data_IF_619856030859
#
_entry.id   IF_619856030859
#
_cell.length_a   1.000
_cell.length_b   1.000
_cell.length_c   1.000
_cell.angle_alpha   90.00
_cell.angle_beta   90.00
_cell.angle_gamma   90.00
#
_symmetry.space_group_name_H-M   'P 1'
#
loop_
_entity.id
_entity.type
_entity.pdbx_description
1 polymer ?
#
# COMPACT_ATOMS: atom_id res chain seq x y z
N UNK A 1 27.97 79.55 -24.82
CA UNK A 1 27.52 80.58 -24.36
C UNK A 1 26.84 79.93 -22.57
N UNK A 2 27.80 80.52 -21.94
CA UNK A 2 27.58 80.94 -20.50
C UNK A 2 26.28 81.14 -19.93
N UNK A 3 26.41 80.39 -18.21
CA UNK A 3 27.05 81.05 -17.53
C UNK A 3 26.48 79.76 -16.06
N UNK A 4 27.48 79.34 -15.54
CA UNK A 4 27.97 79.46 -14.01
C UNK A 4 26.36 79.63 -13.51
N UNK A 5 26.19 78.21 -12.47
CA UNK A 5 25.90 79.01 -10.50
C UNK A 5 26.12 77.68 -10.18
N UNK A 6 27.59 78.64 -9.48
CA UNK A 6 28.30 77.27 -8.67
C UNK A 6 27.18 78.30 -6.72
N UNK A 7 26.70 77.19 -6.09
CA UNK A 7 26.84 77.64 -4.65
C UNK A 7 27.19 76.76 -3.92
N UNK A 8 28.40 77.32 -3.26
CA UNK A 8 29.18 76.78 -2.01
C UNK A 8 28.33 76.87 -0.65
N UNK A 9 28.32 75.46 -0.59
CA UNK A 9 28.09 75.11 1.14
C UNK A 9 29.43 74.78 1.96
N UNK A 10 29.53 75.43 3.21
CA UNK A 10 30.80 74.82 3.71
C UNK A 10 30.72 73.47 4.49
N UNK A 11 31.67 72.72 4.85
CA UNK A 11 31.59 71.83 5.63
C UNK A 11 31.40 72.06 7.52
N UNK A 12 30.87 71.28 8.08
CA UNK A 12 31.14 71.14 9.81
C UNK A 12 30.78 69.82 10.06
N UNK A 13 31.51 69.27 11.41
CA UNK A 13 31.62 68.67 12.34
C UNK A 13 30.97 67.27 12.68
N UNK A 14 31.89 66.33 12.48
CA UNK A 14 32.41 65.51 13.29
C UNK A 14 31.01 64.63 13.97
N UNK A 15 30.67 64.19 14.11
CA UNK A 15 29.80 63.38 14.80
C UNK A 15 30.56 61.75 15.24
N UNK A 16 31.42 61.15 16.28
CA UNK A 16 32.12 60.27 16.71
C UNK A 16 30.99 59.45 16.66
N UNK A 17 30.45 58.66 15.71
CA UNK A 17 29.58 57.33 15.94
C UNK A 17 30.60 56.11 16.22
N UNK A 18 30.47 55.22 17.59
CA UNK A 18 31.28 54.71 17.97
C UNK A 18 30.47 53.28 17.17
N UNK A 19 31.11 52.58 16.03
CA UNK A 19 30.63 51.26 15.55
C UNK A 19 30.89 50.55 16.77
N UNK A 20 30.47 49.97 17.52
CA UNK A 20 30.00 48.78 18.23
C UNK A 20 29.81 47.62 17.33
N UNK A 21 30.59 46.96 17.19
CA UNK A 21 30.58 45.86 15.93
C UNK A 21 30.12 44.63 17.27
N UNK A 22 28.99 44.19 16.97
CA UNK A 22 28.28 43.04 17.78
C UNK A 22 27.96 42.21 16.79
N UNK A 23 28.80 41.60 16.66
CA UNK A 23 28.43 40.18 15.15
C UNK A 23 27.97 39.41 16.49
N UNK A 24 26.82 39.19 15.30
CA UNK A 24 25.69 38.30 15.63
C UNK A 24 26.22 36.63 14.69
N UNK A 25 27.08 36.31 14.88
CA UNK A 25 26.99 35.14 14.67
C UNK A 25 25.85 33.96 15.17
N UNK A 26 24.93 34.25 14.51
CA UNK A 26 23.91 33.60 14.65
C UNK A 26 24.61 31.91 14.20
N UNK A 27 24.97 30.98 14.95
CA UNK A 27 25.61 29.68 14.99
C UNK A 27 24.22 28.87 14.45
N UNK A 28 23.25 29.06 13.69
CA UNK A 28 21.91 27.72 13.18
C UNK A 28 23.02 26.63 13.50
N UNK A 29 22.91 26.31 15.21
CA UNK A 29 22.82 24.71 15.73
C UNK A 29 21.53 23.94 15.00
N UNK A 30 21.38 23.91 13.70
CA UNK A 30 20.90 22.94 12.86
C UNK A 30 20.99 22.04 14.10
N UNK A 31 20.01 21.49 14.62
CA UNK A 31 19.87 20.39 15.85
C UNK A 31 19.69 19.14 14.02
N UNK A 32 20.83 19.06 13.89
CA UNK A 32 20.98 17.68 12.78
C UNK A 32 20.86 16.75 13.88
N UNK A 33 19.49 16.32 14.22
CA UNK A 33 19.42 15.25 15.35
C UNK A 33 19.69 14.17 14.51
N UNK A 34 20.48 13.31 15.41
CA UNK A 34 20.82 11.71 14.49
C UNK A 34 19.66 11.23 13.53
N UNK A 35 20.01 11.24 12.61
CA UNK A 35 19.23 10.48 11.48
C UNK A 35 19.65 9.32 11.26
N UNK A 36 19.13 8.42 12.70
CA UNK A 36 19.29 6.76 12.98
C UNK A 36 19.16 6.49 11.53
N UNK A 37 20.34 5.49 11.40
CA UNK A 37 20.20 4.58 10.46
C UNK A 37 19.55 3.42 10.89
N UNK A 38 18.21 3.92 10.65
CA UNK A 38 16.93 2.75 10.26
C UNK A 38 17.04 1.96 9.27
N UNK A 39 18.38 1.81 8.57
CA UNK A 39 18.38 0.90 6.99
C UNK A 39 19.32 0.00 7.41
N UNK A 40 19.72 -0.21 8.65
CA UNK A 40 20.45 -1.43 9.48
C UNK A 40 20.10 -2.17 10.31
N UNK A 41 19.11 -2.26 10.59
CA UNK A 41 18.32 -3.17 11.12
C UNK A 41 18.17 -4.49 10.25
N UNK A 42 19.09 -5.46 10.42
CA UNK A 42 18.37 -6.95 9.89
C UNK A 42 16.59 -6.84 9.66
N UNK A 43 16.27 -7.18 8.39
CA UNK A 43 14.94 -7.87 8.15
C UNK A 43 14.51 -8.51 9.23
N UNK A 44 13.00 -8.97 9.45
CA UNK A 44 13.08 -9.94 10.36
C UNK A 44 12.80 -11.15 9.64
N UNK A 45 13.54 -12.17 10.11
CA UNK A 45 13.37 -13.75 9.42
C UNK A 45 11.78 -13.76 8.54
N UNK A 46 12.14 -14.43 7.44
CA UNK A 46 10.56 -14.50 6.52
C UNK A 46 10.24 -15.99 7.27
N UNK A 47 8.69 -15.78 7.92
CA UNK A 47 8.43 -16.94 8.23
C UNK A 47 7.92 -18.17 7.27
N UNK A 48 8.37 -18.81 7.74
CA UNK A 48 8.57 -20.05 6.77
C UNK A 48 7.36 -21.42 7.05
N UNK A 49 6.23 -20.81 7.90
CA UNK A 49 5.25 -21.47 8.37
C UNK A 49 3.82 -20.81 7.88
N UNK A 50 2.91 -21.16 7.32
CA UNK A 50 1.88 -20.62 6.65
C UNK A 50 0.91 -19.83 8.23
N UNK A 51 0.59 -18.38 7.59
CA UNK A 51 -0.24 -18.52 8.94
C UNK A 51 -1.53 -17.75 8.27
N UNK A 52 -2.90 -17.64 9.32
CA UNK A 52 -3.62 -16.91 8.90
C UNK A 52 -3.76 -15.60 8.81
N UNK A 53 -4.84 -14.74 8.05
CA UNK A 53 -4.98 -13.56 8.06
C UNK A 53 -5.55 -13.27 9.44
N UNK A 54 -5.42 -12.19 10.24
CA UNK A 54 -5.54 -12.29 11.37
C UNK A 54 -7.23 -11.59 11.76
N UNK A 55 -7.25 -10.91 10.28
CA UNK A 55 -8.99 -10.17 10.31
C UNK A 55 -9.11 -9.54 9.43
N UNK A 56 -10.78 -9.15 8.55
CA UNK A 56 -11.26 -8.61 7.28
C UNK A 56 -12.06 -7.45 7.90
N UNK A 57 -11.53 -6.11 7.46
CA UNK A 57 -11.99 -4.90 7.45
C UNK A 57 -12.95 -4.49 6.75
N UNK A 58 -12.90 -4.75 4.92
CA UNK A 58 -13.55 -4.58 4.00
C UNK A 58 -13.38 -5.65 2.99
N UNK A 59 -14.74 -6.11 2.57
CA UNK A 59 -14.73 -6.71 0.99
C UNK A 59 -15.93 -5.86 0.32
N UNK A 60 -15.36 -5.61 -0.59
CA UNK A 60 -16.32 -5.05 -1.74
C UNK A 60 -15.97 -6.04 -3.13
N UNK A 61 -17.13 -6.51 -3.56
CA UNK A 61 -17.14 -7.49 -4.81
C UNK A 61 -17.04 -6.40 -6.17
N UNK A 62 -16.37 -6.96 -7.14
CA UNK A 62 -16.32 -5.82 -8.60
C UNK A 62 -16.19 -6.74 -9.67
N UNK A 63 -16.91 -6.35 -10.64
CA UNK A 63 -17.21 -6.78 -11.87
C UNK A 63 -16.32 -5.11 -12.86
N UNK A 64 -15.74 -5.67 -14.12
CA UNK A 64 -14.76 -5.17 -14.47
C UNK A 64 -15.35 -4.78 -16.31
N UNK A 65 -15.59 -3.89 -16.93
CA UNK A 65 -15.80 -3.63 -18.18
C UNK A 65 -14.83 -4.65 -19.18
N UNK A 66 -13.39 -4.03 -19.08
CA UNK A 66 -12.27 -4.67 -19.84
C UNK A 66 -11.57 -5.39 -18.62
N UNK A 67 -11.41 -6.64 -19.14
CA UNK A 67 -10.18 -7.41 -18.17
C UNK A 67 -9.06 -7.19 -18.45
N UNK A 68 -8.43 -7.96 -17.03
CA UNK A 68 -6.65 -7.42 -17.24
C UNK A 68 -5.80 -9.21 -16.69
N UNK A 69 -4.83 -8.87 -17.36
CA UNK A 69 -3.82 -10.48 -17.33
C UNK A 69 -3.82 -9.91 -15.45
N UNK A 70 -3.91 -10.97 -14.54
CA UNK A 70 -3.47 -11.21 -13.03
C UNK A 70 -1.81 -11.71 -13.57
N UNK A 71 -0.90 -11.33 -12.77
CA UNK A 71 0.20 -11.30 -13.22
C UNK A 71 0.88 -11.93 -11.99
N UNK A 72 0.10 -12.32 -10.87
CA UNK A 72 0.40 -13.22 -9.90
C UNK A 72 -0.04 -14.73 -9.42
N UNK A 73 0.58 -15.04 -10.93
CA UNK A 73 0.21 -16.84 -11.61
C UNK A 73 0.80 -16.93 -12.41
N UNK A 74 1.32 -18.24 -12.36
CA UNK A 74 2.14 -18.61 -13.92
C UNK A 74 1.34 -18.38 -15.01
N UNK A 75 -0.03 -19.18 -14.91
CA UNK A 75 -1.09 -19.13 -16.49
C UNK A 75 -1.61 -17.70 -16.54
N UNK A 76 -1.17 -16.71 -15.80
CA UNK A 76 -1.35 -15.22 -16.13
C UNK A 76 -3.20 -15.27 -16.67
N UNK A 77 -4.35 -15.55 -15.53
CA UNK A 77 -5.81 -15.33 -15.67
C UNK A 77 -6.26 -14.42 -16.28
N UNK A 78 -7.64 -14.35 -17.08
CA UNK A 78 -8.07 -12.96 -17.66
C UNK A 78 -8.52 -13.05 -16.26
N UNK A 79 -8.78 -11.60 -15.52
CA UNK A 79 -9.59 -11.18 -14.60
C UNK A 79 -10.63 -10.15 -14.89
N UNK A 80 -11.73 -10.49 -14.79
CA UNK A 80 -12.97 -9.72 -15.40
C UNK A 80 -13.67 -9.03 -13.67
N UNK A 81 -13.99 -10.11 -13.24
CA UNK A 81 -14.10 -9.81 -11.38
C UNK A 81 -13.79 -10.48 -10.42
N UNK A 82 -13.96 -10.52 -9.01
CA UNK A 82 -12.99 -10.46 -7.62
C UNK A 82 -13.69 -9.86 -6.82
N UNK A 83 -12.82 -9.94 -5.63
CA UNK A 83 -13.34 -9.11 -4.14
C UNK A 83 -11.77 -7.80 -4.27
N UNK A 84 -12.24 -6.91 -4.00
CA UNK A 84 -11.20 -5.91 -3.28
C UNK A 84 -11.67 -5.63 -1.44
N UNK A 85 -10.35 -6.11 -1.05
CA UNK A 85 -10.34 -6.31 0.31
C UNK A 85 -9.88 -5.93 1.19
N UNK A 86 -9.50 -5.42 2.24
CA UNK A 86 -8.45 -4.55 4.00
C UNK A 86 -8.74 -6.25 4.69
N UNK A 87 -7.41 -6.91 4.94
CA UNK A 87 -6.71 -7.41 5.51
C UNK A 87 -6.04 -7.24 6.75
N UNK A 88 -6.23 -7.34 7.88
CA UNK A 88 -5.52 -7.08 9.09
C UNK A 88 -4.08 -8.45 9.06
N UNK A 89 -3.31 -7.86 8.77
CA UNK A 89 -2.10 -9.32 8.71
C UNK A 89 -1.14 -8.73 10.03
N UNK A 90 -0.08 -9.99 9.68
CA UNK A 90 1.56 -9.44 11.05
C UNK A 90 2.09 -8.88 9.46
N UNK A 91 2.76 -8.07 10.24
CA UNK A 91 3.66 -7.20 9.00
C UNK A 91 4.91 -8.07 8.46
N UNK A 92 5.47 -9.20 9.76
CA UNK A 92 6.31 -9.79 9.49
C UNK A 92 6.04 -10.94 7.81
N UNK A 93 5.23 -10.69 7.40
CA UNK A 93 4.73 -11.41 5.96
C UNK A 93 4.75 -10.57 5.15
N UNK A 94 4.37 -9.23 5.04
CA UNK A 94 4.46 -8.59 4.21
C UNK A 94 5.57 -7.48 4.03
N UNK A 95 6.50 -8.01 4.65
CA UNK A 95 7.94 -6.72 4.78
C UNK A 95 8.36 -7.51 3.47
N UNK A 96 8.54 -5.79 2.45
CA UNK A 96 9.47 -6.29 1.01
C UNK A 96 10.94 -6.63 1.42
N UNK A 97 10.77 -7.44 0.44
CA UNK A 97 12.10 -8.66 -0.12
C UNK A 97 12.63 -8.31 -1.22
N UNK A 98 14.06 -8.61 -1.24
CA UNK A 98 14.63 -8.83 -2.83
C UNK A 98 14.75 -10.23 -3.07
N UNK A 99 14.24 -11.00 -2.03
CA UNK A 99 14.05 -12.86 -2.62
C UNK A 99 12.83 -12.62 -2.77
N UNK A 100 12.27 -14.50 -2.48
CA UNK A 100 11.00 -15.01 -2.31
C UNK A 100 10.30 -14.12 -1.43
N UNK A 101 8.94 -14.17 -1.64
CA UNK A 101 7.82 -13.52 -0.35
C UNK A 101 6.76 -14.31 -0.50
N UNK A 102 6.20 -14.41 0.92
CA UNK A 102 5.38 -14.68 1.27
C UNK A 102 3.79 -14.28 0.10
N UNK A 103 3.10 -15.72 -0.25
CA UNK A 103 2.02 -15.11 -1.19
C UNK A 103 1.04 -15.17 -0.33
N UNK A 104 -0.01 -14.59 -0.19
CA UNK A 104 -0.85 -14.34 0.14
C UNK A 104 -2.25 -15.06 -1.18
N UNK A 105 -2.72 -16.62 -0.04
CA UNK A 105 -4.03 -16.68 -0.71
C UNK A 105 -5.13 -16.30 0.08
N UNK A 106 -6.32 -16.78 -0.89
CA UNK A 106 -7.83 -16.40 -0.30
C UNK A 106 -8.44 -17.65 -0.84
N UNK A 107 -9.03 -18.53 0.01
CA UNK A 107 -9.60 -19.69 -1.17
C UNK A 107 -8.72 -20.50 -1.74
N UNK A 108 -8.78 -20.40 -3.10
CA UNK A 108 -8.29 -21.04 -4.10
C UNK A 108 -7.63 -20.68 -5.40
N UNK A 109 -7.43 -19.03 -4.46
CA UNK A 109 -6.93 -17.94 -5.37
C UNK A 109 -5.77 -17.38 -4.63
N UNK A 110 -4.96 -16.55 -5.92
CA UNK A 110 -4.04 -16.17 -5.07
C UNK A 110 -4.56 -14.51 -5.61
N UNK A 111 -4.08 -13.78 -3.87
CA UNK A 111 -4.60 -12.48 -4.30
C UNK A 111 -3.34 -11.29 -4.14
N UNK A 112 -3.52 -10.18 -5.59
CA UNK A 112 -3.03 -9.38 -5.46
C UNK A 112 -2.93 -8.38 -4.27
N UNK A 113 -1.75 -7.91 -3.48
CA UNK A 113 -1.57 -6.86 -2.89
C UNK A 113 -1.30 -6.01 -3.99
N UNK A 114 -1.63 -4.65 -3.17
CA UNK A 114 -1.54 -3.27 -3.42
C UNK A 114 -0.47 -2.38 -2.52
N UNK A 115 -0.80 -2.26 -1.54
CA UNK A 115 0.62 -2.46 -0.43
C UNK A 115 1.08 -3.26 0.28
N UNK A 116 1.63 -3.03 0.80
CA UNK A 116 2.94 -3.51 1.67
C UNK A 116 2.33 -4.22 3.33
N UNK A 117 1.47 -2.96 4.03
CA UNK A 117 0.89 -3.43 5.00
C UNK A 117 2.23 -2.62 6.03
N UNK A 118 3.11 -1.74 5.83
CA UNK A 118 4.39 -1.86 6.75
C UNK A 118 3.78 -0.13 7.77
N UNK A 119 3.95 -0.94 9.15
CA UNK A 119 3.31 0.21 10.06
C UNK A 119 2.06 0.25 10.02
N UNK A 120 0.90 -0.61 9.69
CA UNK A 120 -0.42 -0.61 9.74
C UNK A 120 -0.92 -2.09 9.96
N UNK A 121 -0.28 -2.58 9.64
CA UNK A 121 -0.35 -4.13 10.12
C UNK A 121 -1.59 -4.57 8.63
N UNK A 122 -2.12 -3.56 7.41
CA UNK A 122 -3.06 -3.66 6.72
C UNK A 122 -2.87 -3.87 5.46
N UNK A 123 -3.65 -4.82 4.75
CA UNK A 123 -3.34 -4.87 3.41
C UNK A 123 -3.86 -4.88 2.87
N UNK A 124 -4.01 -4.03 1.42
CA UNK A 124 -5.29 -4.19 0.29
C UNK A 124 -5.16 -4.97 -0.69
N UNK A 125 -6.34 -6.05 -0.83
CA UNK A 125 -5.88 -6.91 -1.72
C UNK A 125 -6.97 -6.75 -3.21
N UNK A 126 -6.05 -7.40 -4.32
CA UNK A 126 -7.35 -8.17 -5.05
C UNK A 126 -7.46 -9.22 -5.24
N UNK A 127 -8.54 -10.08 -5.00
CA UNK A 127 -8.83 -11.45 -5.04
C UNK A 127 -10.00 -11.94 -5.96
N UNK A 128 -9.14 -12.35 -7.25
CA UNK A 128 -9.94 -12.57 -8.50
C UNK A 128 -10.63 -13.75 -7.88
N UNK A 129 -11.99 -13.64 -8.92
CA UNK A 129 -12.94 -14.66 -8.85
C UNK A 129 -14.14 -15.00 -9.91
N UNK A 130 -14.22 -15.76 -10.40
CA UNK A 130 -14.98 -15.98 -11.49
C UNK A 130 -16.32 -15.71 -11.37
N UNK A 131 -17.45 -15.46 -12.21
CA UNK A 131 -18.53 -14.76 -12.41
C UNK A 131 -19.34 -15.84 -11.81
N UNK A 132 -20.62 -15.90 -11.10
CA UNK A 132 -21.55 -16.91 -10.21
C UNK A 132 -22.95 -16.56 -11.48
N UNK A 133 -24.07 -17.42 -11.54
CA UNK A 133 -25.27 -16.87 -12.19
C UNK A 133 -25.50 -15.92 -12.05
N UNK A 134 -25.65 -15.56 -10.34
CA UNK A 134 -26.19 -14.15 -10.34
C UNK A 134 -25.48 -13.21 -10.34
N UNK A 135 -24.28 -12.96 -10.99
CA UNK A 135 -23.52 -11.92 -12.21
C UNK A 135 -22.48 -11.64 -10.78
N UNK A 136 -22.39 -11.75 -9.85
CA UNK A 136 -21.71 -11.76 -8.45
C UNK A 136 -20.53 -12.54 -8.66
N UNK A 137 -19.51 -12.14 -8.15
CA UNK A 137 -18.39 -12.73 -7.71
C UNK A 137 -18.86 -14.18 -6.65
N UNK A 138 -18.20 -15.57 -7.56
CA UNK A 138 -18.47 -16.70 -6.96
C UNK A 138 -16.74 -17.10 -6.01
N UNK A 139 -16.75 -16.28 -4.88
CA UNK A 139 -15.98 -16.57 -3.91
C UNK A 139 -17.02 -16.51 -2.24
N UNK A 140 -16.82 -17.72 -1.91
CA UNK A 140 -17.30 -17.72 -0.77
C UNK A 140 -16.48 -17.22 0.75
N UNK A 141 -16.58 -16.05 1.30
CA UNK A 141 -15.51 -15.62 2.42
C UNK A 141 -15.87 -16.37 3.52
N UNK A 142 -17.24 -17.05 3.72
CA UNK A 142 -17.56 -17.64 5.55
C UNK A 142 -16.90 -19.17 4.79
N UNK A 143 -16.16 -19.73 3.84
CA UNK A 143 -15.38 -20.27 3.57
C UNK A 143 -14.10 -20.50 3.38
N UNK A 144 -14.01 -19.67 3.03
CA UNK A 144 -12.53 -19.26 2.44
C UNK A 144 -11.42 -19.15 3.29
N UNK A 145 -10.49 -19.84 3.51
CA UNK A 145 -9.33 -20.06 3.76
C UNK A 145 -8.81 -18.18 3.51
N UNK A 146 -8.01 -17.65 4.83
CA UNK A 146 -6.87 -16.54 3.61
C UNK A 146 -6.02 -17.08 4.70
N UNK A 147 -4.67 -16.79 4.00
CA UNK A 147 -3.65 -17.05 4.61
C UNK A 147 -2.13 -16.51 4.24
N UNK A 148 -1.21 -16.14 4.56
CA UNK A 148 0.08 -16.13 3.65
C UNK A 148 0.51 -17.70 3.69
N UNK A 149 0.91 -17.86 2.67
CA UNK A 149 1.74 -19.21 2.44
C UNK A 149 3.44 -19.58 2.18
N UNK A 150 3.46 -20.66 1.89
CA UNK A 150 5.50 -20.63 2.00
C UNK A 150 6.29 -19.66 1.06
N UNK A 151 6.96 -18.88 0.80
CA UNK A 151 7.89 -18.09 0.19
C UNK A 151 7.90 -18.40 -1.70
N UNK A 152 7.39 -17.37 -2.17
CA UNK A 152 7.94 -18.41 -3.53
C UNK A 152 7.36 -16.70 -4.47
N UNK A 153 7.86 -16.98 -5.55
CA UNK A 153 7.26 -15.38 -6.18
C UNK A 153 6.29 -15.98 -6.66
N UNK A 154 5.01 -14.56 -6.81
CA UNK A 154 3.26 -14.78 -6.97
C UNK A 154 3.27 -15.07 -8.96
N UNK A 155 4.45 -14.62 -9.55
CA UNK A 155 4.66 -14.79 -11.16
C UNK A 155 4.67 -16.56 -11.40
N UNK A 156 5.61 -16.76 -10.15
CA UNK A 156 5.17 -18.45 -10.46
C UNK A 156 4.32 -19.54 -10.24
N UNK A 157 3.43 -18.72 -9.12
CA UNK A 157 2.27 -19.85 -8.65
C UNK A 157 1.46 -19.96 -9.37
N UNK A 158 1.29 -21.55 -9.14
CA UNK A 158 0.50 -22.20 -10.46
C UNK A 158 -0.75 -23.05 -9.73
N UNK A 159 -2.28 -23.34 -10.37
CA UNK A 159 -3.04 -23.90 -9.08
C UNK A 159 -2.45 -25.20 -9.04
N UNK A 160 -1.68 -25.70 -9.16
CA UNK A 160 -1.17 -27.17 -8.29
C UNK A 160 -0.37 -26.85 -6.81
N UNK A 161 -0.14 -25.75 -7.33
CA UNK A 161 0.95 -25.04 -6.12
C UNK A 161 -0.32 -24.58 -5.05
N UNK A 162 -1.14 -23.79 -5.82
CA UNK A 162 -2.54 -23.19 -4.69
C UNK A 162 -3.26 -23.93 -3.88
N UNK A 163 -3.75 -25.25 -4.82
CA UNK A 163 -4.10 -26.47 -3.92
C UNK A 163 -3.17 -27.27 -2.94
N UNK A 164 -1.91 -27.25 -3.41
CA UNK A 164 -1.22 -27.94 -2.04
C UNK A 164 -1.25 -27.06 -1.05
N UNK A 165 -0.99 -25.55 -1.31
CA UNK A 165 -0.97 -24.63 0.22
C UNK A 165 -2.33 -24.83 0.96
N UNK A 166 -3.37 -24.58 -0.08
CA UNK A 166 -4.69 -24.75 0.49
C UNK A 166 -4.70 -25.96 1.67
N UNK A 167 -3.96 -26.83 1.30
CA UNK A 167 -4.07 -28.48 1.90
C UNK A 167 -3.05 -28.56 3.24
N UNK A 168 -2.16 -27.88 2.64
CA UNK A 168 -1.09 -27.65 3.59
C UNK A 168 -1.71 -27.03 5.17
N UNK A 169 -2.21 -25.60 4.63
CA UNK A 169 -2.66 -24.27 5.45
C UNK A 169 -3.56 -25.18 6.67
N UNK A 170 -4.85 -26.05 5.48
CA UNK A 170 -6.00 -26.71 6.60
C UNK A 170 -5.04 -28.13 6.95
N UNK A 171 -4.01 -28.78 6.88
CA UNK A 171 -3.36 -29.37 7.71
C UNK A 171 -2.75 -29.01 8.78
N UNK A 172 -2.31 -27.51 9.08
CA UNK A 172 -1.84 -26.58 10.05
C UNK A 172 -3.00 -26.36 10.89
N UNK A 173 -4.33 -26.45 10.59
CA UNK A 173 -5.43 -26.30 11.16
C UNK A 173 -6.00 -24.90 11.05
N UNK A 174 -5.94 -24.20 10.45
CA UNK A 174 -6.22 -23.09 9.84
C UNK A 174 -7.77 -22.96 9.37
N UNK A 175 -8.28 -21.98 10.21
CA UNK A 175 -9.81 -21.96 10.15
C UNK A 175 -10.23 -20.64 9.31
N UNK A 176 -11.31 -20.67 8.22
CA UNK A 176 -12.13 -19.64 7.83
C UNK A 176 -12.58 -18.79 9.44
N UNK A 177 -12.16 -16.92 8.60
CA UNK A 177 -12.86 -16.10 9.79
C UNK A 177 -13.74 -16.19 10.13
N UNK A 178 -14.27 -15.58 11.41
CA UNK A 178 -15.70 -15.67 11.65
C UNK A 178 -16.85 -14.84 11.06
N UNK A 179 -17.97 -15.66 10.82
CA UNK A 179 -18.66 -15.11 10.34
C UNK A 179 -19.31 -13.60 10.58
N UNK A 180 -19.19 -13.07 11.49
CA UNK A 180 -19.91 -11.86 12.11
C UNK A 180 -18.50 -10.83 11.49
N UNK A 181 -17.46 -11.12 11.71
CA UNK A 181 -16.31 -10.41 10.83
C UNK A 181 -16.11 -10.19 9.45
N UNK A 182 -17.25 -11.38 8.78
CA UNK A 182 -16.99 -11.38 7.06
C UNK A 182 -18.06 -10.59 7.28
N UNK A 183 -19.24 -10.93 7.75
CA UNK A 183 -20.41 -9.99 7.79
C UNK A 183 -20.10 -8.41 7.78
N UNK A 184 -19.64 -7.71 8.82
CA UNK A 184 -19.19 -6.78 9.25
C UNK A 184 -18.41 -5.88 8.05
N UNK A 185 -17.09 -6.99 7.54
CA UNK A 185 -16.64 -6.49 6.44
C UNK A 185 -17.17 -6.31 5.25
N UNK A 186 -18.45 -6.65 4.57
CA UNK A 186 -19.17 -6.82 3.62
C UNK A 186 -19.64 -5.84 3.54
N UNK A 187 -20.19 -5.80 4.61
CA UNK A 187 -21.22 -4.07 5.00
C UNK A 187 -20.60 -2.95 5.00
N UNK A 188 -19.43 -2.75 5.10
CA UNK A 188 -18.46 -2.12 4.93
C UNK A 188 -17.84 -1.63 3.97
N UNK A 189 -18.07 -2.58 2.93
CA UNK A 189 -17.62 -2.92 2.15
C UNK A 189 -18.90 -2.78 0.50
N UNK A 190 -19.69 -2.36 1.13
CA UNK A 190 -21.01 -1.76 0.55
C UNK A 190 -21.15 -3.09 -1.28
N UNK A 191 -22.22 -2.54 -2.13
CA UNK A 191 -23.19 -3.05 -3.47
C UNK A 191 -21.54 -2.94 -4.12
N UNK A 192 -22.16 -4.07 -4.75
CA UNK A 192 -21.47 -4.93 -6.27
C UNK A 192 -20.46 -3.65 -7.30
N UNK A 193 -19.21 -3.33 -7.06
CA UNK A 193 -18.48 -2.24 -8.04
C UNK A 193 -18.56 -2.53 -9.00
N UNK A 194 -18.77 -1.70 -10.18
CA UNK A 194 -18.78 -1.50 -11.78
C UNK A 194 -18.10 -0.79 -12.04
N UNK A 195 -16.90 -1.31 -12.59
CA UNK A 195 -15.52 -0.42 -13.31
C UNK A 195 -15.61 -0.57 -14.73
N UNK A 196 -14.36 0.57 -15.16
CA UNK A 196 -14.23 0.44 -16.65
C UNK A 196 -12.83 -0.84 -16.46
N UNK A 197 -12.24 -0.60 -16.34
CA UNK A 197 -11.16 -1.07 -16.18
C UNK A 197 -9.61 -1.61 -14.87
N UNK A 198 -8.79 -2.25 -15.13
CA UNK A 198 -7.45 -2.37 -14.03
C UNK A 198 -7.56 -0.76 -13.67
N UNK A 199 -7.33 0.39 -14.31
CA UNK A 199 -6.85 1.62 -13.44
C UNK A 199 -8.00 1.99 -12.80
N UNK A 200 -8.86 1.77 -13.33
CA UNK A 200 -10.12 2.35 -12.12
C UNK A 200 -10.57 1.62 -10.90
N UNK A 201 -10.00 0.31 -11.21
CA UNK A 201 -9.96 -0.59 -9.90
C UNK A 201 -8.62 0.02 -9.03
N UNK A 202 -7.76 0.20 -9.56
CA UNK A 202 -6.47 0.64 -8.78
C UNK A 202 -6.82 2.01 -7.51
N UNK A 203 -7.80 2.91 -8.54
CA UNK A 203 -7.85 4.22 -7.88
C UNK A 203 -8.79 3.88 -6.59
N UNK A 204 -9.65 2.93 -6.61
CA UNK A 204 -10.42 2.70 -5.91
C UNK A 204 -9.88 1.85 -4.34
N UNK A 205 -8.79 0.87 -4.45
CA UNK A 205 -7.61 0.39 -4.11
C UNK A 205 -6.66 1.68 -3.42
N UNK A 206 -6.84 2.39 -3.79
CA UNK A 206 -5.81 3.51 -3.72
C UNK A 206 -6.36 4.11 -2.00
N UNK A 207 -7.61 4.35 -2.45
CA UNK A 207 -8.98 5.06 -1.78
C UNK A 207 -8.82 4.30 -0.40
N UNK A 208 -9.00 3.12 -0.69
CA UNK A 208 -8.72 2.00 0.65
C UNK A 208 -7.45 2.17 1.62
N UNK A 209 -6.16 2.13 1.17
CA UNK A 209 -4.93 2.24 1.23
C UNK A 209 -4.80 3.79 2.10
N UNK A 210 -5.24 4.55 1.95
CA UNK A 210 -5.12 5.96 2.22
C UNK A 210 -5.69 6.02 3.44
N UNK A 211 -7.01 5.15 3.42
CA UNK A 211 -8.37 4.86 4.98
C UNK A 211 -7.45 4.46 5.63
N UNK A 212 -6.55 3.36 5.54
CA UNK A 212 -6.77 2.03 6.55
C UNK A 212 -5.29 1.59 6.46
N UNK A 213 -4.33 2.24 5.63
CA UNK A 213 -2.86 2.30 5.35
C UNK A 213 -2.17 3.84 5.68
N UNK A 214 -2.58 4.54 6.30
CA UNK A 214 -2.40 5.66 6.40
C UNK A 214 -0.62 5.90 6.02
N UNK A 215 -0.21 5.19 6.74
CA UNK A 215 1.58 5.13 6.35
C UNK A 215 2.53 4.91 4.73
N UNK A 216 1.56 4.21 4.53
CA UNK A 216 1.82 4.28 3.10
C UNK A 216 0.98 5.08 1.85
N UNK A 217 0.50 6.47 2.21
CA UNK A 217 0.22 7.53 2.02
C UNK A 217 0.52 7.66 0.00
N UNK A 218 1.90 7.78 0.40
CA UNK A 218 3.28 8.40 -0.95
C UNK A 218 2.79 7.13 -1.96
N UNK A 219 2.55 5.58 -1.83
CA UNK A 219 1.80 4.54 -3.00
C UNK A 219 0.30 4.97 -2.98
N UNK A 220 -0.34 5.07 -2.43
CA UNK A 220 -1.75 5.53 -2.90
C UNK A 220 -1.45 7.19 -3.70
N UNK A 221 -1.01 7.99 -3.20
CA UNK A 221 -1.20 8.90 -4.35
C UNK A 221 -0.76 8.77 -5.73
N UNK A 222 0.75 8.01 -5.40
CA UNK A 222 1.01 7.50 -7.29
C UNK A 222 0.11 6.72 -8.02
N UNK A 223 -0.88 5.89 -7.46
CA UNK A 223 -2.25 5.64 -8.15
C UNK A 223 -3.22 6.42 -8.35
N UNK A 224 -3.04 7.43 -7.44
CA UNK A 224 -4.39 8.58 -7.99
C UNK A 224 -3.16 9.35 -9.01
N UNK A 225 -2.38 9.68 -9.19
CA UNK A 225 -2.03 10.59 -10.22
C UNK A 225 -2.66 10.61 -11.45
N UNK A 226 -3.05 11.40 -12.37
CA UNK A 226 -3.33 11.64 -13.56
C UNK A 226 -2.72 10.74 -14.62
N UNK A 227 -2.82 10.34 -15.34
CA UNK A 227 -2.15 9.69 -16.61
C UNK A 227 -1.71 11.05 -17.13
N UNK A 228 -0.42 11.27 -17.86
CA UNK A 228 0.10 12.13 -18.45
C UNK A 228 -0.37 11.09 -19.61
N UNK A 229 -1.24 11.97 -20.70
CA UNK A 229 -1.57 11.46 -22.28
C UNK A 229 -0.95 11.94 -23.30
#
# INVERSE_FOLDING_TARGET
MNERFAVMLKPNKTILGACALLGLTLLGLGAMGPWQDLNNEPLPEQPSVALGVQGLLFARPFVLEKSYRHNWRLERPQVKSGLLLVLEVDEVFSVPRNTLESVLYIGDEVAERLNWGTGSGRVVAICPAALGADGLPALDLLSALMWYGSPELPERVDAARVQSELAAASAAGLVPLASEQIQIAREAGGALLQLADRTALEREAARLVLRFASPERDLAEGFLTPLVR
#
